data_IF_807952498056
#
_entry.id   IF_807952498056
#
_cell.length_a   1.000
_cell.length_b   1.000
_cell.length_c   1.000
_cell.angle_alpha   90.00
_cell.angle_beta   90.00
_cell.angle_gamma   90.00
#
_symmetry.space_group_name_H-M   'P 1'
#
loop_
_entity.id
_entity.type
_entity.pdbx_description
1 polymer ?
#
# COMPACT_ATOMS: atom_id res chain seq x y z
N UNK A 1 -7.90 -11.55 -13.08
CA UNK A 1 -7.44 -13.11 -12.63
C UNK A 1 -7.88 -14.08 -13.80
N UNK A 2 -7.40 -15.44 -13.45
CA UNK A 2 -7.44 -16.70 -14.46
C UNK A 2 -8.49 -17.23 -13.76
N UNK A 3 -9.02 -18.25 -14.77
CA UNK A 3 -9.90 -19.30 -14.36
C UNK A 3 -9.03 -20.36 -13.64
N UNK A 4 -9.78 -21.01 -12.88
CA UNK A 4 -9.35 -22.45 -11.94
C UNK A 4 -8.61 -23.52 -12.92
N UNK A 5 -9.55 -23.64 -14.29
CA UNK A 5 -9.14 -24.79 -15.07
C UNK A 5 -7.45 -24.17 -15.59
N UNK A 6 -6.84 -22.64 -15.41
CA UNK A 6 -5.89 -22.36 -15.95
C UNK A 6 -4.85 -22.12 -15.28
N UNK A 7 -5.01 -22.42 -13.87
CA UNK A 7 -4.36 -21.65 -12.85
C UNK A 7 -2.77 -23.06 -13.03
N UNK A 8 -2.63 -23.69 -13.02
CA UNK A 8 -2.07 -25.13 -13.35
C UNK A 8 -1.20 -24.94 -14.23
N UNK A 9 -1.55 -24.34 -15.60
CA UNK A 9 -1.27 -24.38 -16.86
C UNK A 9 -0.09 -23.04 -16.96
N UNK A 10 -0.60 -21.96 -15.86
CA UNK A 10 0.28 -20.89 -15.39
C UNK A 10 1.57 -20.88 -14.92
N UNK A 11 1.16 -21.56 -13.83
CA UNK A 11 2.01 -22.31 -12.92
C UNK A 11 2.91 -22.72 -13.27
N UNK A 12 2.95 -23.39 -14.06
CA UNK A 12 3.75 -24.49 -15.20
C UNK A 12 5.00 -23.46 -15.78
N UNK A 13 3.69 -22.65 -16.78
CA UNK A 13 4.30 -21.52 -17.63
C UNK A 13 5.50 -21.06 -17.00
N UNK A 14 5.20 -20.10 -15.86
CA UNK A 14 6.08 -19.53 -14.67
C UNK A 14 7.06 -20.30 -14.50
N UNK A 15 7.09 -21.54 -14.29
CA UNK A 15 8.69 -22.73 -14.12
C UNK A 15 9.28 -22.23 -15.09
N UNK A 16 8.23 -22.85 -16.47
CA UNK A 16 8.96 -23.11 -17.60
C UNK A 16 10.09 -21.73 -18.24
N UNK A 17 9.09 -20.97 -18.05
CA UNK A 17 9.95 -19.66 -18.38
C UNK A 17 10.75 -18.88 -17.64
N UNK A 18 11.26 -19.31 -16.38
CA UNK A 18 12.14 -18.83 -15.45
C UNK A 18 13.31 -19.79 -15.80
N UNK A 19 13.14 -21.01 -16.76
CA UNK A 19 13.91 -22.06 -16.42
C UNK A 19 14.66 -22.73 -15.72
N UNK A 20 13.77 -23.01 -14.48
CA UNK A 20 13.70 -23.68 -12.75
C UNK A 20 12.32 -24.91 -12.47
N UNK A 21 12.92 -25.22 -11.62
CA UNK A 21 12.16 -26.56 -11.07
C UNK A 21 10.95 -26.47 -9.78
N UNK A 22 11.87 -25.00 -9.53
CA UNK A 22 11.15 -24.39 -8.18
C UNK A 22 11.14 -23.06 -8.37
N UNK A 23 10.19 -22.46 -7.56
CA UNK A 23 10.71 -21.31 -7.19
C UNK A 23 11.08 -20.61 -5.57
N UNK A 24 11.73 -20.18 -5.07
CA UNK A 24 12.39 -19.90 -3.77
C UNK A 24 11.05 -19.42 -3.04
N UNK A 25 10.60 -17.97 -3.55
CA UNK A 25 9.27 -17.21 -2.69
C UNK A 25 8.53 -16.71 -4.03
N UNK A 26 7.38 -16.99 -3.76
CA UNK A 26 6.12 -17.00 -4.82
C UNK A 26 4.90 -16.40 -3.96
N UNK A 27 4.68 -15.35 -4.54
CA UNK A 27 3.23 -14.94 -3.80
C UNK A 27 2.60 -15.29 -5.16
N UNK A 28 1.26 -15.03 -4.32
CA UNK A 28 -0.51 -14.77 -5.12
C UNK A 28 -0.76 -13.48 -5.30
N UNK A 29 -0.39 -12.57 -6.07
CA UNK A 29 -0.34 -11.50 -6.34
C UNK A 29 -1.84 -10.67 -6.27
N UNK A 30 -1.87 -9.84 -6.03
CA UNK A 30 -3.23 -8.48 -5.60
C UNK A 30 -4.16 -8.77 -4.49
N UNK A 31 -3.90 -9.58 -3.56
CA UNK A 31 -4.70 -10.21 -2.80
C UNK A 31 -5.62 -8.82 -2.36
N UNK A 32 -7.26 -8.52 -2.26
CA UNK A 32 -7.11 -7.66 -1.94
C UNK A 32 -9.10 -8.05 -1.59
N UNK A 33 -9.82 -6.80 -1.08
CA UNK A 33 -11.08 -7.43 -0.35
C UNK A 33 -12.08 -7.99 -1.60
N UNK A 34 -12.27 -7.17 -2.83
CA UNK A 34 -13.42 -7.50 -4.15
C UNK A 34 -12.31 -9.06 -4.14
N UNK A 35 -11.35 -9.33 -4.43
CA UNK A 35 -10.92 -10.23 -4.56
C UNK A 35 -11.08 -11.62 -4.08
N UNK A 36 -11.05 -11.33 -2.29
CA UNK A 36 -11.21 -12.45 -1.51
C UNK A 36 -12.67 -13.12 -0.96
N UNK A 37 -12.87 -11.95 -1.04
CA UNK A 37 -14.20 -12.01 -0.26
C UNK A 37 -15.61 -11.68 -1.36
N UNK A 38 -15.50 -11.24 -2.83
CA UNK A 38 -16.16 -10.45 -3.64
C UNK A 38 -16.87 -9.55 -2.75
N UNK A 39 -17.86 -8.51 -3.89
CA UNK A 39 -18.56 -7.37 -3.77
C UNK A 39 -19.38 -8.03 -2.50
N UNK A 40 -20.11 -8.88 -2.82
CA UNK A 40 -21.16 -9.30 -1.93
C UNK A 40 -21.05 -9.96 -0.66
N UNK A 41 -20.04 -10.49 -0.55
CA UNK A 41 -19.26 -10.82 0.66
C UNK A 41 -19.62 -12.20 0.69
N UNK A 42 -19.52 -13.04 -0.19
CA UNK A 42 -20.24 -14.53 -0.27
C UNK A 42 -18.97 -15.38 -1.39
N UNK A 43 -17.94 -14.26 -1.13
CA UNK A 43 -16.48 -15.52 -1.71
C UNK A 43 -15.95 -14.71 -3.35
N UNK A 44 -14.77 -14.13 -3.16
CA UNK A 44 -14.31 -13.65 -4.43
C UNK A 44 -13.41 -14.72 -5.52
N UNK A 45 -12.98 -14.09 -6.59
CA UNK A 45 -11.98 -15.09 -7.01
C UNK A 45 -11.25 -16.18 -6.55
N UNK A 46 -10.25 -15.44 -5.38
CA UNK A 46 -9.60 -16.53 -4.57
C UNK A 46 -9.94 -17.37 -4.03
N UNK A 47 -11.40 -17.43 -3.48
CA UNK A 47 -12.45 -18.38 -2.86
C UNK A 47 -12.95 -19.33 -3.81
N UNK A 48 -13.37 -19.05 -4.74
CA UNK A 48 -14.08 -19.53 -6.04
C UNK A 48 -12.95 -20.61 -6.98
N UNK A 49 -11.93 -20.15 -7.32
CA UNK A 49 -11.08 -20.92 -7.93
C UNK A 49 -9.91 -21.74 -7.10
N UNK A 50 -9.61 -21.92 -5.84
CA UNK A 50 -9.37 -22.62 -4.61
C UNK A 50 -8.04 -22.39 -4.94
N UNK A 51 -7.34 -21.28 -4.92
CA UNK A 51 -6.24 -20.40 -5.13
C UNK A 51 -4.93 -20.96 -4.22
N UNK A 52 -5.44 -20.57 -2.83
CA UNK A 52 -4.67 -21.21 -1.87
C UNK A 52 -4.12 -22.53 -1.67
N UNK A 53 -5.64 -23.41 -1.88
CA UNK A 53 -4.71 -25.02 -1.92
C UNK A 53 -4.35 -25.27 -3.39
N UNK A 54 -3.96 -24.67 -4.61
CA UNK A 54 -3.31 -24.86 -4.89
C UNK A 54 -2.27 -24.87 -4.95
N UNK A 55 -1.79 -23.52 -4.35
CA UNK A 55 -0.35 -22.24 -3.73
C UNK A 55 0.06 -23.78 -2.88
N UNK A 56 -0.73 -24.01 -1.84
CA UNK A 56 -0.23 -25.12 -0.86
C UNK A 56 0.22 -26.65 -1.56
N UNK A 57 -0.34 -26.80 -2.13
CA UNK A 57 -0.51 -28.21 -3.26
C UNK A 57 1.10 -27.84 -3.65
N UNK A 58 1.57 -27.10 -4.64
CA UNK A 58 2.64 -26.49 -5.09
C UNK A 58 3.67 -26.79 -4.13
N UNK A 59 3.42 -26.22 -2.77
CA UNK A 59 4.68 -26.60 -1.77
C UNK A 59 4.87 -27.63 -1.28
N UNK A 60 3.43 -28.39 -0.95
CA UNK A 60 3.80 -30.26 -0.62
C UNK A 60 4.52 -30.37 -1.48
N UNK A 61 4.17 -30.32 -3.23
CA UNK A 61 5.05 -30.75 -4.24
C UNK A 61 6.67 -30.53 -4.12
N UNK A 62 7.03 -29.58 -3.51
CA UNK A 62 8.24 -28.81 -3.66
C UNK A 62 8.74 -27.90 -4.74
N UNK A 63 7.22 -27.49 -5.27
CA UNK A 63 7.20 -26.45 -6.11
C UNK A 63 7.51 -25.22 -5.99
N UNK A 64 7.23 -24.92 -4.69
CA UNK A 64 7.33 -23.43 -4.13
C UNK A 64 8.04 -23.65 -2.75
N UNK A 65 9.25 -22.72 -1.96
CA UNK A 65 9.61 -22.97 -0.95
C UNK A 65 8.64 -22.21 0.36
N UNK A 66 8.68 -20.83 -0.26
CA UNK A 66 7.97 -20.07 0.52
C UNK A 66 6.96 -19.27 0.14
N UNK A 67 5.61 -19.12 0.71
CA UNK A 67 4.62 -19.21 -0.05
C UNK A 67 4.30 -17.60 0.49
N UNK A 68 3.95 -16.43 -0.41
CA UNK A 68 3.26 -15.17 -0.08
C UNK A 68 2.05 -14.86 -0.45
N UNK A 69 1.87 -13.19 -0.14
CA UNK A 69 0.88 -12.56 -0.63
C UNK A 69 1.23 -11.42 -0.82
N UNK A 70 0.81 -10.91 -1.89
CA UNK A 70 0.68 -9.04 -2.08
C UNK A 70 -0.46 -8.71 -1.94
N UNK A 71 -0.59 -7.65 -0.72
CA UNK A 71 -1.74 -7.26 -0.27
C UNK A 71 -2.38 -5.98 -0.02
N UNK A 72 -3.40 -5.39 -0.35
CA UNK A 72 -4.03 -4.10 -0.87
C UNK A 72 -5.41 -3.80 -0.13
N UNK A 73 -5.42 -3.83 0.94
CA UNK A 73 -6.95 -3.41 2.00
C UNK A 73 -6.66 -3.03 3.08
N UNK A 74 -7.66 -3.36 3.99
CA UNK A 74 -7.57 -3.24 5.61
C UNK A 74 -6.75 -4.39 6.37
N UNK A 75 -6.01 -3.69 7.01
CA UNK A 75 -5.96 -4.66 7.88
C UNK A 75 -6.35 -5.12 8.87
N UNK A 76 -7.87 -5.27 9.13
CA UNK A 76 -8.59 -5.93 9.65
C UNK A 76 -9.20 -7.53 8.59
N UNK A 77 -9.03 -7.66 7.31
CA UNK A 77 -8.81 -8.36 6.38
C UNK A 77 -7.73 -9.13 6.92
N UNK A 78 -6.50 -8.18 6.68
CA UNK A 78 -5.20 -9.08 6.93
C UNK A 78 -5.14 -9.95 7.56
N UNK A 79 -5.58 -9.61 9.26
CA UNK A 79 -5.66 -10.18 9.99
C UNK A 79 -6.32 -11.38 10.29
N UNK A 80 -7.54 -11.67 9.01
CA UNK A 80 -8.56 -12.39 8.82
C UNK A 80 -7.74 -13.87 8.26
N UNK A 81 -7.52 -13.01 6.95
CA UNK A 81 -6.90 -13.98 5.79
C UNK A 81 -5.36 -14.78 6.55
N UNK A 82 -4.48 -14.30 7.56
CA UNK A 82 -3.84 -14.89 7.70
C UNK A 82 -3.84 -15.67 9.30
N UNK A 83 -4.67 -15.31 9.78
CA UNK A 83 -5.55 -16.62 10.75
C UNK A 83 -6.12 -18.06 9.98
N UNK A 84 -7.24 -17.80 8.75
CA UNK A 84 -7.03 -18.60 7.66
C UNK A 84 -6.03 -19.44 6.80
N UNK A 85 -5.01 -19.00 6.93
CA UNK A 85 -4.06 -19.24 5.64
C UNK A 85 -2.79 -19.47 6.54
N UNK A 86 -2.65 -19.80 7.76
CA UNK A 86 -1.53 -20.08 8.70
C UNK A 86 0.09 -20.37 7.51
N UNK A 87 -0.49 -21.21 6.37
CA UNK A 87 0.85 -21.18 5.49
C UNK A 87 1.31 -20.56 4.90
N UNK A 88 1.04 -19.25 4.92
CA UNK A 88 2.03 -17.92 4.35
C UNK A 88 2.82 -17.53 5.36
N UNK A 89 3.96 -16.98 4.84
CA UNK A 89 5.00 -17.22 5.59
C UNK A 89 5.73 -15.92 5.36
N UNK A 90 5.49 -15.04 4.03
CA UNK A 90 5.63 -13.35 3.80
C UNK A 90 4.84 -12.83 3.73
N UNK A 91 4.49 -11.38 3.39
CA UNK A 91 3.14 -10.69 3.18
C UNK A 91 4.11 -9.20 2.33
N UNK A 92 4.02 -9.08 1.25
CA UNK A 92 4.12 -7.72 0.33
C UNK A 92 3.20 -6.65 0.23
N UNK A 93 3.41 -5.50 1.29
CA UNK A 93 2.75 -4.79 1.64
C UNK A 93 3.56 -2.95 0.34
N UNK A 94 3.04 -2.40 0.35
CA UNK A 94 2.64 -1.04 0.44
C UNK A 94 2.85 -0.31 1.48
N UNK A 95 4.54 0.41 1.35
CA UNK A 95 4.62 0.62 2.74
C UNK A 95 6.22 1.79 2.77
N UNK A 96 5.37 3.27 3.12
CA UNK A 96 6.33 4.01 3.19
C UNK A 96 5.88 5.53 4.78
N UNK A 97 6.84 6.03 4.73
CA UNK A 97 6.50 7.05 5.81
C UNK A 97 5.52 7.91 5.52
N UNK A 98 4.81 8.37 4.48
CA UNK A 98 3.27 9.44 4.07
C UNK A 98 2.45 8.34 4.25
N UNK A 99 2.67 6.80 4.17
CA UNK A 99 1.68 6.25 4.04
C UNK A 99 1.29 5.52 5.42
N UNK A 100 2.51 5.78 6.22
CA UNK A 100 2.23 4.65 7.73
C UNK A 100 1.36 5.09 8.40
N UNK A 101 0.92 6.48 8.73
CA UNK A 101 -0.19 6.40 9.51
C UNK A 101 -1.45 6.88 8.60
N UNK A 102 -1.67 6.52 7.22
CA UNK A 102 -2.82 6.69 6.60
C UNK A 102 -3.79 5.50 6.67
N UNK A 103 -4.96 6.34 7.10
CA UNK A 103 -6.61 5.49 7.11
C UNK A 103 -6.77 4.89 6.13
N UNK A 104 -6.44 5.22 5.16
CA UNK A 104 -6.87 4.74 3.93
C UNK A 104 -5.91 3.13 3.10
N UNK A 105 -4.84 3.74 3.07
CA UNK A 105 -3.51 2.33 3.11
C UNK A 105 -3.30 1.27 4.37
N UNK A 106 -3.33 2.22 5.22
CA UNK A 106 -3.27 1.57 6.60
C UNK A 106 -1.54 0.73 6.81
N UNK A 107 -0.66 1.04 5.90
CA UNK A 107 0.26 0.76 6.26
C UNK A 107 0.86 0.30 7.42
N UNK A 108 1.07 0.98 8.37
CA UNK A 108 1.49 1.08 9.98
C UNK A 108 0.48 -0.53 10.42
N UNK A 109 -0.83 -0.15 10.54
CA UNK A 109 -1.84 -1.36 10.97
C UNK A 109 -1.81 -2.58 10.29
N UNK A 110 -1.09 -3.04 8.86
CA UNK A 110 -1.20 -3.81 8.10
C UNK A 110 0.25 -4.19 8.82
N UNK A 111 1.50 -3.59 8.66
CA UNK A 111 2.58 -4.38 9.43
C UNK A 111 2.71 -4.96 10.89
N UNK A 112 1.85 -3.84 11.39
CA UNK A 112 1.74 -4.77 12.86
C UNK A 112 0.76 -5.89 12.71
N UNK A 113 -0.06 -6.23 12.01
CA UNK A 113 -0.75 -7.38 11.38
C UNK A 113 0.15 -8.30 11.06
N UNK A 114 1.26 -8.15 10.49
CA UNK A 114 2.03 -9.33 9.38
C UNK A 114 3.14 -9.60 10.82
N UNK A 115 3.62 -9.07 11.96
CA UNK A 115 4.54 -8.98 13.01
C UNK A 115 3.52 -9.42 13.76
N UNK A 116 2.49 -9.03 14.13
CA UNK A 116 1.50 -10.23 15.09
C UNK A 116 1.85 -11.51 14.96
N UNK A 117 1.18 -12.25 13.52
CA UNK A 117 1.62 -13.04 12.95
C UNK A 117 3.24 -13.92 12.52
N UNK A 118 3.91 -13.46 13.47
CA UNK A 118 5.50 -14.05 13.32
C UNK A 118 6.04 -13.83 11.55
N UNK A 119 5.34 -13.41 10.60
CA UNK A 119 5.31 -13.58 9.18
C UNK A 119 6.29 -12.15 8.83
N UNK A 120 7.05 -12.78 7.98
CA UNK A 120 7.87 -11.73 7.28
C UNK A 120 7.69 -10.70 6.01
N UNK A 121 7.79 -9.52 5.47
CA UNK A 121 7.40 -8.10 5.29
C UNK A 121 8.31 -8.14 3.76
N UNK A 122 7.68 -7.41 2.99
CA UNK A 122 8.24 -7.35 2.29
C UNK A 122 7.41 -6.05 1.33
N UNK A 123 8.66 -4.99 1.47
CA UNK A 123 8.12 -3.61 1.03
C UNK A 123 7.72 -3.28 -0.44
N UNK A 124 6.81 -2.98 -0.98
CA UNK A 124 6.78 -2.53 -2.04
C UNK A 124 6.42 -0.60 -2.02
N UNK A 125 6.13 0.31 -2.81
CA UNK A 125 6.30 1.45 -2.93
C UNK A 125 7.30 1.90 -1.75
N UNK A 126 8.39 2.09 -1.36
CA UNK A 126 9.05 2.53 -0.79
C UNK A 126 9.33 3.54 -0.23
N UNK A 127 9.38 4.67 -1.68
CA UNK A 127 9.46 6.08 -2.03
C UNK A 127 8.12 6.69 -3.07
N UNK A 128 7.10 6.13 -2.82
CA UNK A 128 5.52 6.17 -3.17
C UNK A 128 5.92 6.40 -4.98
N UNK A 129 6.12 4.85 -5.34
CA UNK A 129 6.01 5.86 -6.80
C UNK A 129 7.19 7.23 -7.13
N UNK A 130 7.94 7.17 -6.10
CA UNK A 130 8.69 8.58 -6.70
C UNK A 130 8.34 9.80 -5.98
N UNK A 131 7.27 9.87 -5.24
CA UNK A 131 6.91 10.78 -4.64
C UNK A 131 8.13 11.35 -3.52
N UNK A 132 8.11 10.39 -2.92
CA UNK A 132 9.00 10.91 -1.36
C UNK A 132 10.55 11.30 -2.23
N UNK A 133 10.99 11.10 -3.56
CA UNK A 133 12.67 11.37 -3.88
C UNK A 133 12.59 12.70 -4.20
N UNK A 134 11.40 13.76 -4.03
CA UNK A 134 11.40 15.20 -3.65
C UNK A 134 10.22 15.69 -3.01
N UNK A 135 10.61 16.48 -2.44
CA UNK A 135 9.75 17.30 -1.30
C UNK A 135 9.57 18.80 -1.58
N UNK A 136 8.68 19.17 -0.46
CA UNK A 136 9.07 20.94 -0.08
C UNK A 136 10.06 21.17 -0.05
N UNK A 137 10.42 22.42 -0.42
CA UNK A 137 12.11 22.83 0.03
C UNK A 137 12.14 23.13 1.40
N UNK A 138 10.83 23.24 2.43
CA UNK A 138 11.50 23.21 3.68
C UNK A 138 11.59 22.13 4.20
N UNK A 139 11.08 20.80 3.48
CA UNK A 139 11.15 19.49 4.07
C UNK A 139 12.79 18.91 3.66
N UNK A 140 13.22 19.49 2.34
CA UNK A 140 14.05 19.05 2.30
C UNK A 140 14.91 19.44 2.34
N UNK A 141 15.29 20.99 2.92
CA UNK A 141 16.01 21.60 3.55
C UNK A 141 16.55 20.77 5.49
N UNK A 142 15.33 20.66 5.90
CA UNK A 142 15.14 19.87 7.09
C UNK A 142 15.87 18.70 7.23
N UNK A 143 15.49 17.50 6.15
CA UNK A 143 16.50 16.42 6.12
C UNK A 143 17.83 16.48 5.64
N UNK A 144 18.00 17.23 4.83
CA UNK A 144 19.54 17.89 4.60
C UNK A 144 20.50 18.18 5.75
N UNK A 145 19.93 19.30 6.38
CA UNK A 145 20.12 19.65 7.91
C UNK A 145 20.99 18.54 8.67
N UNK A 146 20.42 17.44 8.42
CA UNK A 146 20.75 16.35 9.48
C UNK A 146 21.99 15.40 8.38
N UNK A 147 21.45 15.10 7.28
CA UNK A 147 22.38 14.15 6.70
C UNK A 147 22.94 14.59 5.55
N UNK A 148 23.25 15.95 5.20
CA UNK A 148 24.20 16.44 3.82
C UNK A 148 23.90 15.52 3.13
N UNK A 149 24.91 14.18 3.12
CA UNK A 149 24.75 13.10 2.01
C UNK A 149 24.11 12.23 1.93
N UNK A 150 22.83 12.25 2.58
CA UNK A 150 21.87 11.15 2.05
C UNK A 150 21.15 11.97 0.89
N UNK A 151 20.49 11.21 -0.37
CA UNK A 151 19.49 11.61 -1.45
C UNK A 151 18.15 11.97 -0.24
N UNK A 152 16.83 12.85 -0.64
CA UNK A 152 15.93 12.41 -0.06
C UNK A 152 15.22 11.16 -0.69
N UNK A 153 15.37 10.66 -1.08
CA UNK A 153 14.39 8.85 -1.21
C UNK A 153 15.24 8.27 -0.68
N UNK A 154 16.96 8.16 0.16
CA UNK A 154 17.10 7.43 0.76
C UNK A 154 16.73 7.42 2.58
N UNK A 155 16.19 8.52 2.88
CA UNK A 155 15.22 8.39 3.74
C UNK A 155 13.91 7.58 4.32
N UNK A 156 13.28 7.45 2.90
CA UNK A 156 12.22 6.66 3.17
C UNK A 156 12.95 5.32 2.98
N UNK A 157 13.76 5.05 1.93
CA UNK A 157 14.19 3.64 2.06
C UNK A 157 14.55 3.16 3.14
N UNK A 158 15.38 3.85 4.40
CA UNK A 158 16.07 3.27 5.43
C UNK A 158 15.24 3.50 6.34
N UNK A 159 14.09 4.31 6.34
CA UNK A 159 12.62 3.95 7.29
C UNK A 159 12.42 2.57 6.81
N UNK A 160 12.28 1.67 5.86
CA UNK A 160 11.93 0.84 5.23
C UNK A 160 12.47 -0.16 6.11
N UNK A 161 13.98 -0.15 5.68
CA UNK A 161 14.97 -1.02 5.64
C UNK A 161 15.41 -0.83 7.55
N UNK A 162 14.80 -0.18 8.57
CA UNK A 162 14.88 -0.33 9.85
C UNK A 162 13.83 -0.77 10.53
N UNK A 163 12.66 -1.40 9.85
CA UNK A 163 11.17 -2.35 10.20
C UNK A 163 12.15 -3.48 10.38
N UNK A 164 11.33 -3.89 11.70
CA UNK A 164 11.55 -5.50 12.21
C UNK A 164 11.15 -6.43 11.02
N UNK A 165 11.33 -8.15 10.98
CA UNK A 165 10.87 -8.34 9.73
C UNK A 165 11.11 -8.31 8.63
N UNK A 166 11.57 -7.03 8.25
CA UNK A 166 11.69 -6.91 6.53
C UNK A 166 12.84 -7.80 5.90
N UNK A 167 12.72 -8.46 4.88
CA UNK A 167 13.04 -8.99 4.08
C UNK A 167 13.75 -8.59 2.95
N UNK A 168 13.46 -7.70 2.27
CA UNK A 168 13.58 -7.27 1.18
C UNK A 168 12.54 -6.07 0.94
N UNK A 169 13.16 -4.96 0.50
CA UNK A 169 12.47 -3.53 -0.04
C UNK A 169 12.83 -3.23 -1.81
N UNK A 170 11.33 -3.60 -2.84
CA UNK A 170 11.45 -3.48 -3.85
C UNK A 170 11.54 -1.75 -4.48
N UNK A 171 12.13 -1.81 -5.08
CA UNK A 171 12.53 -0.62 -5.82
C UNK A 171 12.69 -0.42 -7.21
N UNK A 172 11.82 0.20 -8.15
CA UNK A 172 11.86 0.43 -9.52
C UNK A 172 12.47 1.42 -10.10
N UNK A 173 13.90 1.28 -9.70
CA UNK A 173 14.83 1.57 -10.80
C UNK A 173 14.94 1.72 -12.21
N UNK A 174 14.94 3.06 -12.57
CA UNK A 174 14.59 3.07 -14.18
C UNK A 174 16.29 3.95 -14.57
N UNK A 175 16.76 4.06 -13.95
CA UNK A 175 18.40 5.19 -13.72
C UNK A 175 19.18 4.47 -13.44
N UNK A 176 20.50 4.77 -13.92
CA UNK A 176 21.74 3.56 -13.41
C UNK A 176 21.97 4.52 -12.12
N UNK A 177 21.79 5.93 -11.83
CA UNK A 177 21.57 6.65 -10.64
C UNK A 177 21.26 6.46 -9.68
N UNK A 178 19.75 6.20 -9.90
CA UNK A 178 18.42 5.26 -8.78
C UNK A 178 19.21 4.47 -8.69
N UNK A 179 19.87 3.18 -8.81
CA UNK A 179 20.34 1.78 -9.10
C UNK A 179 21.51 2.44 -7.87
N UNK A 180 22.41 3.03 -8.62
CA UNK A 180 23.79 3.67 -7.46
C UNK A 180 22.95 3.93 -5.91
N UNK A 181 22.35 4.98 -5.85
CA UNK A 181 21.81 5.28 -4.78
C UNK A 181 21.69 4.21 -3.69
N UNK A 182 20.40 3.51 -4.06
CA UNK A 182 19.06 2.33 -3.80
C UNK A 182 20.37 1.24 -2.88
N UNK A 183 21.39 1.78 -4.27
CA UNK A 183 22.38 -0.01 -3.30
C UNK A 183 23.02 0.30 -2.61
N UNK A 184 23.74 2.00 -3.02
CA UNK A 184 24.60 2.99 -1.95
C UNK A 184 23.50 2.72 -0.12
N UNK A 185 22.36 3.26 -0.07
CA UNK A 185 21.38 2.87 0.87
C UNK A 185 21.47 1.58 1.92
N UNK A 186 20.87 0.87 0.24
CA UNK A 186 20.80 -0.29 1.33
C UNK A 186 22.10 -1.55 1.76
N UNK A 187 23.22 -0.92 1.18
CA UNK A 187 24.53 -1.19 1.84
C UNK A 187 25.24 -0.49 3.26
N UNK A 188 25.03 0.84 2.95
CA UNK A 188 25.17 1.59 4.28
C UNK A 188 24.18 1.55 5.29
N UNK A 189 22.94 0.91 4.98
CA UNK A 189 21.82 1.22 6.13
C UNK A 189 22.01 0.80 7.28
N UNK A 190 22.80 1.83 8.15
CA UNK A 190 22.18 1.92 9.75
C UNK A 190 20.77 2.09 9.75
N UNK A 191 20.02 1.37 11.07
CA UNK A 191 19.01 2.07 11.31
C UNK A 191 18.81 3.11 11.68
N UNK A 192 17.70 4.32 11.28
CA UNK A 192 17.32 5.01 11.75
C UNK A 192 17.27 5.11 13.50
N UNK A 193 18.08 6.19 13.83
CA UNK A 193 18.47 6.70 15.00
C UNK A 193 16.49 7.25 15.59
N UNK A 194 16.47 7.09 17.17
CA UNK A 194 15.17 7.99 17.22
C UNK A 194 15.26 9.52 16.38
N UNK A 195 16.55 10.07 16.86
CA UNK A 195 16.47 11.60 16.47
C UNK A 195 16.37 11.51 14.65
N UNK A 196 16.75 10.73 13.92
CA UNK A 196 16.35 10.61 12.53
C UNK A 196 15.12 10.55 12.30
N UNK A 197 13.94 9.72 13.17
CA UNK A 197 12.84 9.30 13.41
C UNK A 197 11.68 10.33 13.01
N UNK A 198 12.14 11.28 14.14
CA UNK A 198 11.72 12.68 14.71
C UNK A 198 11.92 13.75 13.54
N UNK A 199 12.99 13.63 12.47
CA UNK A 199 13.36 14.57 11.45
C UNK A 199 12.52 14.32 10.42
N UNK A 200 12.54 12.93 10.51
CA UNK A 200 11.58 12.43 9.32
C UNK A 200 10.47 12.67 9.35
N UNK A 201 9.70 12.00 10.42
CA UNK A 201 8.00 12.53 10.57
C UNK A 201 8.05 14.36 10.41
N UNK A 202 9.00 15.11 10.82
CA UNK A 202 8.46 16.27 10.75
C UNK A 202 8.48 16.93 8.96
N UNK A 203 9.32 16.02 8.29
CA UNK A 203 9.56 16.39 7.03
C UNK A 203 8.21 15.82 6.31
N UNK A 204 7.46 14.48 6.63
CA UNK A 204 6.32 14.07 6.22
C UNK A 204 5.34 15.40 6.92
N UNK A 205 5.54 15.66 8.17
CA UNK A 205 3.93 16.79 8.66
C UNK A 205 4.34 17.90 7.71
N UNK A 206 5.24 18.70 6.94
CA UNK A 206 5.51 19.90 6.45
C UNK A 206 5.06 19.56 5.26
N UNK A 207 5.04 18.04 4.43
CA UNK A 207 4.69 17.36 3.03
C UNK A 207 3.43 17.43 3.45
N UNK A 208 2.76 16.74 4.22
CA UNK A 208 1.37 17.08 4.40
C UNK A 208 0.36 18.28 4.34
N UNK A 209 1.07 19.65 5.16
CA UNK A 209 0.66 20.52 5.27
C UNK A 209 0.80 21.26 3.80
N UNK A 210 2.21 20.83 3.54
CA UNK A 210 2.17 22.08 2.19
C UNK A 210 1.46 21.30 0.39
N UNK A 211 0.18 20.09 0.85
CA UNK A 211 -0.64 19.31 0.06
C UNK A 211 -1.72 20.40 -0.29
N UNK A 212 -2.26 20.07 -1.72
CA UNK A 212 -3.39 21.27 -2.00
C UNK A 212 -4.47 21.20 -0.88
N UNK A 213 -4.68 20.17 -0.40
CA UNK A 213 -5.66 20.40 0.83
C UNK A 213 -4.58 20.25 2.39
N UNK A 214 -4.32 21.33 2.74
CA UNK A 214 -3.30 20.89 4.43
C UNK A 214 -3.80 19.80 5.20
N UNK A 215 -3.17 19.46 5.62
CA UNK A 215 -3.52 18.42 7.13
C UNK A 215 -4.50 19.35 8.15
N UNK A 216 -3.97 20.57 8.17
CA UNK A 216 -4.73 21.19 9.42
C UNK A 216 -6.15 21.63 8.74
N UNK A 217 -6.41 21.59 7.94
CA UNK A 217 -7.74 21.69 6.96
C UNK A 217 -8.59 20.27 6.83
N UNK A 218 -7.82 18.97 6.70
CA UNK A 218 -8.20 18.04 6.43
C UNK A 218 -8.71 17.49 8.10
N UNK A 219 -8.15 17.60 9.02
CA UNK A 219 -8.09 17.31 10.29
C UNK A 219 -9.60 17.97 11.06
N UNK A 220 -10.10 18.94 10.74
CA UNK A 220 -11.53 19.45 10.82
C UNK A 220 -12.63 18.73 9.86
N UNK A 221 -12.22 17.79 9.33
CA UNK A 221 -13.31 16.78 8.74
C UNK A 221 -13.15 15.22 9.45
N UNK A 222 -12.44 14.97 10.58
CA UNK A 222 -12.41 13.93 11.28
C UNK A 222 -13.84 14.03 11.78
N UNK A 223 -14.20 11.80 12.14
CA UNK A 223 -15.34 11.62 12.35
C UNK A 223 -16.33 11.75 10.96
N UNK A 224 -16.49 12.32 9.96
CA UNK A 224 -17.48 12.12 8.88
C UNK A 224 -16.98 11.21 8.00
N UNK A 225 -17.87 10.66 7.73
CA UNK A 225 -18.15 9.41 6.78
C UNK A 225 -18.58 10.13 4.96
N UNK A 226 -18.11 8.94 4.50
CA UNK A 226 -18.52 8.96 2.97
C UNK A 226 -18.82 7.80 2.11
N UNK A 227 -19.71 7.03 1.87
CA UNK A 227 -20.10 5.53 2.16
C UNK A 227 -18.64 4.36 2.45
N UNK A 228 -18.77 4.28 4.21
CA UNK A 228 -18.28 3.86 5.14
C UNK A 228 -16.50 4.03 5.47
N UNK A 229 -16.63 4.69 4.37
CA UNK A 229 -14.98 5.36 4.49
C UNK A 229 -14.75 6.93 4.58
N UNK A 230 -13.42 7.42 6.15
CA UNK A 230 -13.26 8.00 6.54
C UNK A 230 -13.15 9.43 5.76
N UNK A 231 -13.94 10.26 5.77
CA UNK A 231 -13.59 11.88 4.44
C UNK A 231 -12.47 12.05 4.91
N UNK A 232 -11.57 12.37 5.73
CA UNK A 232 -10.25 12.67 6.09
C UNK A 232 -9.82 11.34 5.20
N UNK A 233 -9.55 10.57 5.58
CA UNK A 233 -9.01 9.33 4.46
C UNK A 233 -8.96 9.23 3.28
N UNK A 234 -10.03 10.24 2.71
CA UNK A 234 -10.08 10.69 1.33
C UNK A 234 -9.48 12.13 0.87
N UNK A 235 -9.85 12.85 1.65
CA UNK A 235 -9.29 14.04 1.36
C UNK A 235 -7.78 14.31 1.43
N UNK A 236 -6.89 13.26 2.32
CA UNK A 236 -5.41 13.33 2.42
C UNK A 236 -4.81 12.31 0.92
N UNK A 237 -5.59 11.22 0.74
CA UNK A 237 -5.44 10.64 -0.46
C UNK A 237 -5.43 11.40 -1.74
N UNK A 238 -6.67 11.81 -2.09
CA UNK A 238 -6.48 12.64 -2.58
C UNK A 238 -5.17 14.72 -3.23
N UNK A 239 -5.15 14.96 -1.99
CA UNK A 239 -4.48 15.47 -2.08
C UNK A 239 -2.84 15.53 -1.93
N UNK A 240 -2.59 14.17 -1.69
CA UNK A 240 -1.22 13.31 -1.55
C UNK A 240 -1.12 13.00 -3.25
N UNK A 241 -1.93 12.15 -3.83
CA UNK A 241 -1.81 12.28 -4.99
C UNK A 241 -1.34 13.32 -6.31
N UNK A 242 -1.91 14.21 -5.82
CA UNK A 242 -2.25 15.37 -6.80
C UNK A 242 -0.46 15.90 -7.08
N UNK A 243 0.49 15.84 -5.78
CA UNK A 243 1.83 16.58 -5.51
C UNK A 243 2.25 15.59 -6.36
N UNK A 244 2.24 14.18 -6.26
CA UNK A 244 3.32 13.18 -6.67
C UNK A 244 3.48 13.88 -8.71
N UNK A 245 4.86 12.91 -8.73
CA UNK A 245 5.45 13.25 -10.31
C UNK A 245 4.21 12.64 -11.13
N UNK A 246 4.19 11.36 -10.93
CA UNK A 246 3.22 10.43 -11.66
C UNK A 246 1.68 10.19 -10.80
N UNK A 247 0.64 10.79 -10.89
CA UNK A 247 -0.27 10.37 -10.36
C UNK A 247 -1.16 9.24 -10.42
N UNK A 248 -0.95 8.73 -11.42
CA UNK A 248 -1.39 7.26 -11.72
C UNK A 248 -0.23 6.16 -11.68
N UNK A 249 0.68 6.70 -10.88
CA UNK A 249 1.41 5.75 -10.44
C UNK A 249 1.09 5.24 -8.80
N UNK A 250 -0.55 5.72 -8.25
CA UNK A 250 -0.72 5.35 -6.92
C UNK A 250 -1.74 4.69 -6.82
N UNK A 251 -1.29 3.32 -5.74
CA UNK A 251 -2.76 2.42 -5.30
C UNK A 251 -3.80 3.13 -4.79
N UNK A 252 -3.67 4.83 -3.82
CA UNK A 252 -4.54 5.21 -3.11
C UNK A 252 -6.22 5.03 -3.72
N UNK A 253 -6.01 4.89 -5.17
CA UNK A 253 -7.54 4.63 -5.35
C UNK A 253 -8.07 2.95 -5.52
N UNK A 254 -6.79 2.08 -5.72
CA UNK A 254 -7.35 0.11 -5.29
C UNK A 254 -7.83 0.61 -3.79
N UNK A 255 -7.15 1.11 -2.82
CA UNK A 255 -7.46 1.35 -1.71
C UNK A 255 -8.89 1.92 -1.31
N UNK A 256 -9.17 3.32 -2.19
CA UNK A 256 -10.71 3.77 -1.82
C UNK A 256 -11.71 2.68 -2.47
N UNK A 257 -11.34 1.66 -3.61
CA UNK A 257 -12.53 1.26 -3.96
C UNK A 257 -12.67 -0.05 -3.23
N UNK A 258 -11.88 -0.52 -2.57
CA UNK A 258 -11.41 -1.60 -1.84
C UNK A 258 -12.13 -1.40 -0.53
N UNK A 259 -11.91 -0.08 0.28
CA UNK A 259 -12.68 0.57 1.76
C UNK A 259 -14.23 0.79 1.14
N UNK A 260 -14.61 1.13 0.25
CA UNK A 260 -15.82 1.38 0.24
C UNK A 260 -16.48 0.07 -0.75
N UNK A 261 -16.15 -0.99 -0.95
CA UNK A 261 -16.38 -2.20 -1.37
C UNK A 261 -16.69 -2.93 0.10
N UNK A 262 -15.77 -2.86 0.75
CA UNK A 262 -16.02 -3.89 2.20
C UNK A 262 -17.35 -3.06 3.39
N UNK A 263 -16.82 -1.52 3.01
CA UNK A 263 -18.12 -0.49 4.03
C UNK A 263 -19.71 -0.91 3.72
N UNK A 264 -19.60 -0.98 2.46
CA UNK A 264 -21.21 -1.65 1.67
C UNK A 264 -21.77 -2.40 0.62
N UNK A 265 -20.36 -3.47 0.54
CA UNK A 265 -20.95 -4.56 -0.12
C UNK A 265 -21.43 -4.17 -1.90
N UNK A 266 -20.58 -3.38 -2.46
CA UNK A 266 -21.84 -2.66 -3.51
C UNK A 266 -20.28 -2.76 -4.57
N UNK A 267 -20.36 -2.99 -6.01
CA UNK A 267 -19.62 -3.04 -6.89
C UNK A 267 -19.39 -1.20 -7.53
N UNK A 268 -18.21 -0.94 -6.57
CA UNK A 268 -17.79 0.62 -7.42
C UNK A 268 -18.29 0.91 -9.12
N UNK A 269 -18.11 0.18 -9.53
CA UNK A 269 -18.04 0.31 -11.09
C UNK A 269 -19.72 0.42 -11.47
N UNK A 270 -20.62 0.25 -10.79
CA UNK A 270 -21.82 0.61 -10.70
C UNK A 270 -22.35 1.93 -10.22
N UNK A 271 -21.37 2.49 -10.28
CA UNK A 271 -21.07 3.86 -9.61
C UNK A 271 -22.36 3.86 -8.21
N UNK A 272 -21.86 5.13 -7.34
CA UNK A 272 -22.23 5.37 -5.96
C UNK A 272 -23.44 6.31 -6.06
N UNK A 273 -23.93 5.96 -4.99
CA UNK A 273 -25.59 6.51 -4.58
C UNK A 273 -24.74 7.94 -4.45
N UNK A 274 -26.13 9.31 -4.48
CA UNK A 274 -25.15 10.09 -3.78
C UNK A 274 -25.78 10.05 -1.99
N UNK A 275 -24.28 10.63 -1.56
CA UNK A 275 -24.47 10.87 -0.34
C UNK A 275 -23.67 12.04 0.29
N UNK A 276 -25.12 12.68 1.12
CA UNK A 276 -24.57 14.39 1.44
C UNK A 276 -23.59 14.41 2.81
N UNK A 277 -22.76 15.22 3.01
CA UNK A 277 -21.55 15.27 3.80
C UNK A 277 -21.64 16.86 4.64
N UNK A 278 -22.04 16.71 5.30
CA UNK A 278 -22.08 18.05 6.26
C UNK A 278 -21.61 18.25 7.58
N UNK A 279 -20.78 19.13 8.06
CA UNK A 279 -19.81 19.25 9.10
C UNK A 279 -21.01 19.43 9.97
N UNK A 280 -20.50 19.27 11.58
CA UNK A 280 -21.32 20.00 12.99
C UNK A 280 -21.65 21.34 12.66
N UNK A 281 -20.82 21.84 12.24
CA UNK A 281 -21.44 23.37 12.00
C UNK A 281 -22.23 23.96 10.86
N UNK A 282 -22.58 22.90 10.37
CA UNK A 282 -23.68 23.10 9.28
C UNK A 282 -22.86 23.18 7.81
N UNK A 283 -21.44 23.05 7.46
CA UNK A 283 -21.25 23.35 6.20
C UNK A 283 -21.16 22.40 5.00
N UNK A 284 -21.43 22.25 4.05
CA UNK A 284 -21.92 21.13 3.67
C UNK A 284 -20.66 20.87 2.24
N UNK A 285 -19.95 19.70 2.33
CA UNK A 285 -18.77 19.86 2.12
C UNK A 285 -18.58 18.54 0.64
N UNK A 286 -20.32 18.35 0.48
CA UNK A 286 -20.65 16.93 -0.51
C UNK A 286 -19.62 17.27 -1.68
N UNK A 287 -19.44 18.43 -2.59
CA UNK A 287 -19.28 19.10 -3.72
C UNK A 287 -17.39 18.36 -3.60
N UNK A 288 -16.81 18.87 -2.41
CA UNK A 288 -15.54 18.38 -2.20
C UNK A 288 -15.15 17.55 -2.19
N UNK A 289 -16.02 16.21 -1.42
CA UNK A 289 -15.65 15.07 -1.25
C UNK A 289 -15.91 14.51 -2.64
N UNK A 290 -16.79 14.19 -3.22
CA UNK A 290 -17.30 13.58 -5.02
C UNK A 290 -16.37 13.68 -5.49
N UNK A 291 -15.67 15.21 -5.62
CA UNK A 291 -14.59 15.92 -6.49
C UNK A 291 -13.22 14.86 -6.14
N UNK A 292 -12.76 14.95 -4.95
CA UNK A 292 -11.58 13.88 -4.48
C UNK A 292 -12.04 12.46 -5.05
N UNK A 293 -13.43 12.06 -4.24
CA UNK A 293 -13.47 10.72 -5.01
C UNK A 293 -13.47 10.38 -6.88
N UNK A 294 -14.02 11.22 -7.70
CA UNK A 294 -13.95 11.34 -8.52
C UNK A 294 -12.36 11.21 -9.45
N UNK A 295 -11.83 12.38 -8.87
CA UNK A 295 -10.23 12.17 -8.81
C UNK A 295 -9.51 10.71 -9.04
N UNK A 296 -9.85 10.67 -7.57
CA UNK A 296 -9.17 9.45 -7.40
C UNK A 296 -8.91 7.93 -8.15
N UNK A 297 -10.72 7.96 -8.70
CA UNK A 297 -11.17 6.88 -9.42
C UNK A 297 -10.60 7.26 -10.98
N UNK A 298 -10.62 8.33 -11.42
CA UNK A 298 -9.74 8.79 -12.48
C UNK A 298 -8.66 8.33 -13.27
N UNK A 299 -7.80 8.31 -12.03
CA UNK A 299 -6.41 8.16 -12.26
C UNK A 299 -5.94 6.65 -11.66
N UNK A 300 -6.87 5.63 -11.67
CA UNK A 300 -6.51 3.72 -11.56
C UNK A 300 -5.51 3.71 -12.96
N UNK A 301 -4.80 2.73 -12.35
CA UNK A 301 -4.11 1.69 -13.08
C UNK A 301 -5.09 1.09 -13.79
#
# INVERSE_FOLDING_TARGET
MIPEEKIEETFQTQLNNLGVEYIDYYLLHNIQNVYYDGYDGNGGIVKTTHLFEHAKKWKEDGKIRHLGISFHSSANLLDRILTEHPEIEFVQIALNPIDWDSELVQAGPCYDVIRKHDRKVIIMEAVKGGGLAKLPDAAESLLKTAHPDWSIASWSMRFSLSLDGVIAVLSGMSTLDQVKDNTKTSNEAGLLTDEDRKVLAEAMRIYRESSPIPQSEIDQYKGLMYHGVPVSAILQAYSICQIQPDPGFSDDNNYLKNAIAEAEHVDFHNGLSKQKVVTENGKDITETVEKAVDWLTKHSF
#
